data_IF_877257549119
#
_entry.id   IF_877257549119
#
_cell.length_a   1.000
_cell.length_b   1.000
_cell.length_c   1.000
_cell.angle_alpha   90.00
_cell.angle_beta   90.00
_cell.angle_gamma   90.00
#
_symmetry.space_group_name_H-M   'P 1'
#
loop_
_entity.id
_entity.type
_entity.pdbx_description
1 polymer ?
#
# COMPACT_ATOMS: atom_id res chain seq x y z
N UNK A 1 -11.90 37.32 2.63
CA UNK A 1 -10.96 36.14 1.62
C UNK A 1 -11.53 36.59 0.54
N UNK A 2 -11.63 36.71 -0.45
CA UNK A 2 -12.15 36.69 -1.58
C UNK A 2 -12.50 35.08 -2.12
N UNK A 3 -13.69 34.54 -2.22
CA UNK A 3 -13.29 32.99 -2.59
C UNK A 3 -13.82 33.85 -4.00
N UNK A 4 -13.12 32.94 -5.21
CA UNK A 4 -13.56 33.29 -6.56
C UNK A 4 -14.35 31.75 -6.89
N UNK A 5 -15.56 31.69 -7.70
CA UNK A 5 -15.74 30.39 -8.16
C UNK A 5 -14.58 29.49 -8.81
N UNK A 6 -13.70 30.51 -9.64
CA UNK A 6 -13.06 29.84 -10.71
C UNK A 6 -12.15 29.46 -10.02
N UNK A 7 -11.58 29.88 -8.98
CA UNK A 7 -10.41 29.33 -7.79
C UNK A 7 -10.74 28.20 -7.32
N UNK A 8 -11.80 28.02 -7.08
CA UNK A 8 -12.31 26.24 -6.26
C UNK A 8 -12.24 25.51 -7.34
N UNK A 9 -12.90 25.93 -8.46
CA UNK A 9 -13.11 24.95 -9.57
C UNK A 9 -11.66 24.57 -10.17
N UNK A 10 -10.96 25.43 -9.95
CA UNK A 10 -9.01 25.22 -10.37
C UNK A 10 -8.46 24.25 -9.47
N UNK A 11 -8.73 24.49 -8.24
CA UNK A 11 -8.57 23.56 -7.21
C UNK A 11 -9.35 22.38 -7.25
N UNK A 12 -10.28 21.86 -7.26
CA UNK A 12 -10.71 20.60 -7.63
C UNK A 12 -9.95 20.03 -8.65
N UNK A 13 -10.00 20.82 -9.55
CA UNK A 13 -9.45 19.90 -10.84
C UNK A 13 -8.13 19.69 -10.91
N UNK A 14 -6.93 20.43 -10.11
CA UNK A 14 -5.96 20.20 -9.65
C UNK A 14 -5.86 18.72 -8.16
N UNK A 15 -6.80 18.81 -7.96
CA UNK A 15 -7.14 17.54 -6.68
C UNK A 15 -7.07 16.42 -7.28
N UNK A 16 -7.92 16.69 -8.32
CA UNK A 16 -8.69 14.95 -9.22
C UNK A 16 -7.24 14.85 -10.03
N UNK A 17 -6.36 15.54 -10.37
CA UNK A 17 -5.21 15.22 -11.14
C UNK A 17 -4.46 14.84 -10.44
N UNK A 18 -4.09 15.37 -9.23
CA UNK A 18 -3.33 15.01 -8.02
C UNK A 18 -3.62 13.14 -7.87
N UNK A 19 -4.85 12.98 -7.56
CA UNK A 19 -5.48 11.46 -6.92
C UNK A 19 -5.16 10.50 -8.31
N UNK A 20 -5.67 11.30 -9.12
CA UNK A 20 -5.17 10.45 -10.91
C UNK A 20 -3.92 9.80 -10.68
N UNK A 21 -3.03 11.11 -10.55
CA UNK A 21 -1.85 10.74 -10.29
C UNK A 21 -1.19 9.28 -9.35
N UNK A 22 -1.83 10.18 -8.12
CA UNK A 22 -1.16 8.76 -7.28
C UNK A 22 -2.09 7.28 -7.61
N UNK A 23 -3.25 7.49 -8.04
CA UNK A 23 -3.84 5.86 -8.25
C UNK A 23 -2.63 5.67 -9.31
N UNK A 24 -2.21 6.02 -10.46
CA UNK A 24 -1.81 5.66 -11.57
C UNK A 24 0.16 5.09 -10.57
N UNK A 25 0.58 5.98 -9.55
CA UNK A 25 1.71 5.36 -8.91
C UNK A 25 1.58 4.43 -8.22
N UNK A 26 0.43 4.49 -7.85
CA UNK A 26 0.10 3.03 -6.25
C UNK A 26 0.26 1.81 -7.52
N UNK A 27 0.09 1.82 -8.81
CA UNK A 27 -0.04 0.79 -9.34
C UNK A 27 1.31 0.37 -10.39
N UNK A 28 2.49 1.35 -9.87
CA UNK A 28 3.78 1.37 -10.02
C UNK A 28 4.41 0.87 -8.97
N UNK A 29 4.19 0.95 -7.52
CA UNK A 29 4.86 0.08 -6.60
C UNK A 29 4.20 -1.47 -6.33
N UNK A 30 5.79 -1.70 -5.73
CA UNK A 30 5.54 -3.00 -5.73
C UNK A 30 6.57 -3.71 -4.77
N UNK A 31 5.98 -4.86 -3.93
CA UNK A 31 6.89 -5.20 -2.94
C UNK A 31 6.58 -7.06 -2.96
N UNK A 32 7.45 -7.60 -2.48
CA UNK A 32 7.26 -8.80 -2.13
C UNK A 32 7.15 -9.42 -0.88
N UNK A 33 6.18 -10.10 -0.45
CA UNK A 33 6.12 -10.34 1.02
C UNK A 33 6.73 -12.03 0.61
N UNK A 34 7.12 -12.18 2.02
CA UNK A 34 7.71 -13.74 2.18
C UNK A 34 7.73 -13.94 3.30
N UNK A 35 7.97 -15.69 3.50
CA UNK A 35 7.69 -16.63 4.79
C UNK A 35 8.52 -17.56 4.70
N UNK A 36 8.94 -18.22 5.55
CA UNK A 36 9.32 -19.35 5.73
C UNK A 36 10.95 -19.32 4.97
N UNK A 37 11.09 -18.07 5.16
CA UNK A 37 13.05 -17.96 4.44
C UNK A 37 12.49 -17.90 3.04
N UNK A 38 12.45 -17.43 2.56
CA UNK A 38 11.67 -17.42 1.12
C UNK A 38 10.99 -18.48 0.35
N UNK A 39 10.52 -18.94 1.38
CA UNK A 39 9.61 -20.70 0.81
C UNK A 39 8.02 -20.22 -0.12
N UNK A 40 7.43 -19.13 0.13
CA UNK A 40 6.51 -18.58 -0.31
C UNK A 40 7.04 -17.00 -0.38
N UNK A 41 6.72 -16.78 -1.73
CA UNK A 41 7.05 -15.56 -2.20
C UNK A 41 5.75 -14.78 -3.00
N UNK A 42 5.04 -13.37 -2.41
CA UNK A 42 3.92 -12.94 -2.97
C UNK A 42 4.05 -11.46 -3.56
N UNK A 43 4.20 -11.31 -4.79
CA UNK A 43 4.54 -9.88 -5.04
C UNK A 43 2.88 -9.26 -5.13
N UNK A 44 2.99 -7.93 -5.02
CA UNK A 44 1.87 -7.24 -4.29
C UNK A 44 1.68 -5.90 -5.04
N UNK A 45 1.21 -5.11 -5.52
CA UNK A 45 1.14 -3.73 -5.76
C UNK A 45 0.40 -2.90 -4.97
N UNK A 46 0.51 -1.02 -5.07
CA UNK A 46 -0.08 -0.37 -4.18
C UNK A 46 -1.46 -0.57 -4.41
N UNK A 47 -2.45 -0.81 -5.09
CA UNK A 47 -3.33 -1.55 -5.42
C UNK A 47 -4.03 -2.29 -4.79
N UNK A 48 -3.15 -3.51 -3.92
CA UNK A 48 -3.30 -4.41 -3.47
C UNK A 48 -3.72 -5.57 -4.39
N UNK A 49 -3.53 -5.90 -5.58
CA UNK A 49 -3.39 -6.77 -6.40
C UNK A 49 -2.25 -7.65 -6.01
N UNK A 50 -2.17 -8.70 -6.05
CA UNK A 50 -1.51 -9.76 -5.99
C UNK A 50 -0.86 -10.30 -7.67
N UNK A 51 0.38 -9.84 -7.83
CA UNK A 51 1.11 -9.76 -9.03
C UNK A 51 1.34 -10.91 -9.40
N UNK A 52 2.30 -11.75 -8.31
CA UNK A 52 2.64 -13.25 -8.66
C UNK A 52 2.57 -13.83 -7.30
N UNK A 53 3.00 -14.99 -7.10
CA UNK A 53 3.04 -16.52 -5.90
C UNK A 53 4.23 -17.47 -6.23
N UNK A 54 4.83 -17.07 -5.73
CA UNK A 54 6.14 -18.32 -5.85
C UNK A 54 6.42 -19.05 -4.86
N UNK A 55 6.09 -20.54 -4.87
CA UNK A 55 6.21 -21.09 -4.03
C UNK A 55 7.63 -21.90 -4.77
N UNK A 56 8.25 -22.40 -3.93
CA UNK A 56 9.70 -23.09 -3.96
C UNK A 56 9.15 -24.84 -3.92
N UNK A 57 9.77 -25.68 -4.30
CA UNK A 57 9.23 -26.84 -4.37
C UNK A 57 9.28 -27.54 -3.06
N UNK A 58 10.32 -26.93 -2.43
CA UNK A 58 10.89 -27.68 -0.97
C UNK A 58 9.73 -26.96 0.11
N UNK A 59 8.82 -26.39 -0.06
CA UNK A 59 7.92 -26.01 0.85
C UNK A 59 6.49 -27.16 0.60
N UNK A 60 6.80 -27.91 -0.95
CA UNK A 60 5.60 -28.95 -0.94
C UNK A 60 6.07 -30.65 -1.07
N UNK A 61 7.29 -30.19 -0.57
CA UNK A 61 7.59 -31.83 -0.97
C UNK A 61 7.18 -32.69 0.33
N UNK A 62 6.99 -32.22 2.26
CA UNK A 62 6.08 -32.78 2.65
C UNK A 62 4.70 -33.25 2.79
N UNK A 63 4.26 -32.63 1.83
CA UNK A 63 2.50 -32.46 1.87
C UNK A 63 1.86 -32.12 2.79
N UNK A 64 2.69 -31.48 3.95
CA UNK A 64 1.89 -30.95 4.74
C UNK A 64 1.14 -29.55 4.28
N UNK A 65 -0.36 -29.59 4.48
CA UNK A 65 -1.21 -28.84 3.80
C UNK A 65 -1.57 -27.52 4.66
N UNK A 66 -0.74 -27.74 5.57
CA UNK A 66 -1.31 -26.76 7.23
C UNK A 66 -0.44 -25.59 6.95
N UNK A 67 0.64 -26.51 6.86
CA UNK A 67 2.26 -25.45 6.65
C UNK A 67 2.22 -24.98 5.84
N UNK A 68 1.54 -25.38 4.33
CA UNK A 68 1.94 -24.57 3.03
C UNK A 68 0.71 -23.12 3.58
N UNK A 69 -0.65 -23.22 4.11
CA UNK A 69 -1.57 -22.49 4.26
C UNK A 69 -1.35 -21.50 5.16
N UNK A 70 -0.16 -21.66 5.99
CA UNK A 70 0.55 -20.77 7.14
C UNK A 70 1.37 -19.99 6.42
N UNK A 71 2.17 -20.56 5.76
CA UNK A 71 3.31 -19.66 4.58
C UNK A 71 2.59 -19.09 4.54
N UNK A 72 1.59 -19.16 3.59
CA UNK A 72 0.65 -18.51 2.54
C UNK A 72 0.42 -17.23 3.09
N UNK A 73 -0.78 -17.42 4.26
CA UNK A 73 -1.24 -16.37 4.70
C UNK A 73 -0.08 -15.28 5.57
N UNK A 74 1.26 -16.43 6.31
CA UNK A 74 1.94 -15.04 6.57
C UNK A 74 2.46 -14.13 5.77
N UNK A 75 2.87 -15.04 3.89
CA UNK A 75 3.65 -14.41 3.32
C UNK A 75 2.68 -12.56 2.88
N UNK A 76 1.40 -13.32 2.57
CA UNK A 76 0.56 -12.45 2.33
C UNK A 76 0.67 -11.53 3.48
N UNK A 77 0.50 -11.65 4.27
CA UNK A 77 0.52 -10.41 5.48
C UNK A 77 1.30 -9.73 5.57
N UNK A 78 2.76 -10.10 5.09
CA UNK A 78 4.08 -9.62 5.51
C UNK A 78 4.06 -8.55 3.97
N UNK A 79 3.44 -9.01 2.85
CA UNK A 79 3.30 -8.64 1.86
C UNK A 79 2.69 -7.14 2.03
N UNK A 80 1.23 -7.27 2.70
CA UNK A 80 0.41 -6.04 2.96
C UNK A 80 1.08 -5.07 3.79
N UNK A 81 1.53 -5.73 4.71
CA UNK A 81 2.36 -4.68 5.74
C UNK A 81 3.60 -3.64 5.18
N UNK A 82 4.32 -4.26 3.95
CA UNK A 82 5.23 -4.04 3.40
C UNK A 82 4.78 -2.65 2.60
N UNK A 83 3.26 -3.34 1.71
CA UNK A 83 3.01 -2.03 0.70
C UNK A 83 2.17 -1.15 1.27
N UNK A 84 2.19 -0.82 2.33
CA UNK A 84 1.14 -0.24 3.46
C UNK A 84 2.53 0.77 3.67
N UNK A 85 3.61 0.65 4.15
CA UNK A 85 4.72 1.77 3.99
C UNK A 85 5.23 2.06 2.84
N UNK A 86 5.19 1.29 1.76
CA UNK A 86 5.36 1.73 0.53
C UNK A 86 4.04 3.55 0.13
N UNK A 87 2.93 2.81 0.25
CA UNK A 87 1.95 3.91 0.15
C UNK A 87 2.27 4.77 1.08
N UNK A 88 2.30 4.59 2.10
CA UNK A 88 2.80 5.97 3.19
C UNK A 88 3.72 6.71 2.89
N UNK A 89 4.70 6.02 2.50
CA UNK A 89 6.05 6.79 1.53
C UNK A 89 5.62 7.82 0.66
N UNK A 90 4.94 7.30 -0.52
CA UNK A 90 4.53 7.46 -1.71
C UNK A 90 3.33 8.77 -1.12
N UNK A 91 2.61 8.70 -0.51
CA UNK A 91 2.14 9.68 0.04
C UNK A 91 2.54 10.72 0.57
N UNK A 92 3.62 10.53 1.51
CA UNK A 92 4.58 11.76 1.76
C UNK A 92 4.85 12.28 1.06
N UNK A 93 5.56 11.39 0.29
CA UNK A 93 6.49 12.37 -1.30
C UNK A 93 5.27 13.80 -2.38
N UNK A 94 4.26 12.67 -2.04
CA UNK A 94 3.01 13.83 -2.75
C UNK A 94 2.67 15.27 -1.98
N UNK A 95 2.67 15.17 -0.61
CA UNK A 95 2.81 16.11 0.50
C UNK A 95 3.49 17.40 0.16
N UNK A 96 4.72 16.98 -0.52
CA UNK A 96 5.70 17.78 -0.83
C UNK A 96 6.43 18.18 0.77
N UNK A 97 6.42 17.41 2.04
CA UNK A 97 6.57 17.58 2.84
C UNK A 97 6.10 18.20 4.00
N UNK A 98 5.13 18.58 2.92
CA UNK A 98 3.83 19.57 3.59
C UNK A 98 3.56 19.46 4.64
N UNK A 99 4.07 19.77 6.54
CA UNK A 99 4.21 20.34 7.49
C UNK A 99 2.59 20.61 7.82
N UNK A 100 1.50 19.87 7.92
CA UNK A 100 0.44 19.80 7.55
C UNK A 100 0.04 19.90 9.21
N UNK A 101 -0.09 20.94 9.98
CA UNK A 101 -0.06 20.95 11.46
C UNK A 101 -2.02 20.30 11.16
N UNK A 102 -1.89 19.44 12.46
CA UNK A 102 -3.10 18.96 12.29
C UNK A 102 -2.92 17.72 11.80
N UNK A 103 -2.47 17.36 10.73
CA UNK A 103 -2.04 16.19 10.60
C UNK A 103 -1.17 15.84 10.67
N UNK A 104 -1.03 15.98 12.20
CA UNK A 104 0.18 15.88 12.69
C UNK A 104 0.73 14.21 12.61
N UNK A 105 1.79 13.87 12.07
CA UNK A 105 2.72 13.34 11.64
C UNK A 105 2.04 12.09 11.59
N UNK A 106 0.73 12.14 11.68
CA UNK A 106 0.23 10.85 11.69
C UNK A 106 0.58 9.98 11.42
N UNK A 107 1.73 9.37 12.12
CA UNK A 107 2.21 8.48 12.02
C UNK A 107 1.24 7.45 12.17
N UNK A 108 1.09 6.81 11.66
CA UNK A 108 0.14 6.15 12.14
C UNK A 108 -1.30 6.83 12.63
N UNK A 109 -1.34 8.03 12.29
CA UNK A 109 -1.86 8.85 12.22
C UNK A 109 -3.28 8.76 11.58
N UNK A 110 -3.46 7.94 10.95
CA UNK A 110 -4.52 7.60 10.74
C UNK A 110 -5.60 6.79 11.09
N UNK A 111 -6.02 7.75 12.75
CA UNK A 111 -6.37 7.03 13.84
C UNK A 111 -7.46 6.51 12.98
N UNK A 112 -8.07 5.39 12.79
CA UNK A 112 -9.36 4.93 12.29
C UNK A 112 -9.02 5.15 10.85
N UNK A 113 -8.16 5.90 10.24
CA UNK A 113 -8.21 6.67 9.31
C UNK A 113 -8.26 5.84 7.45
N UNK A 114 -8.41 4.72 7.69
CA UNK A 114 -8.56 3.90 6.76
C UNK A 114 -9.43 3.20 6.89
N UNK A 115 -10.92 3.63 6.89
CA UNK A 115 -11.91 2.45 7.17
C UNK A 115 -12.21 1.23 6.41
N UNK A 116 -11.95 0.29 6.98
CA UNK A 116 -11.58 -1.19 5.81
C UNK A 116 -10.23 -1.44 5.91
N UNK A 117 -8.99 -0.83 6.38
CA UNK A 117 -7.98 -0.94 6.41
C UNK A 117 -7.40 -1.51 7.65
N UNK A 118 -8.22 -0.65 8.70
CA UNK A 118 -8.59 -0.75 9.93
C UNK A 118 -8.05 -1.99 10.43
#
# INVERSE_FOLDING_TARGET
>A
MNINPFDILKNAQKIQDQMGEFQEKLGTLSVTGSAGGGMVEIDMNGKFDVIAVRILPEAMEDGDTQMMQDLVAAAFTNGIEKIKEEINREMAAMTGGLNIPGLPGMPGGFPGGFPGIG
#
